data_IF_622532428268
#
_entry.id   IF_622532428268
#
_cell.length_a   1.000
_cell.length_b   1.000
_cell.length_c   1.000
_cell.angle_alpha   90.00
_cell.angle_beta   90.00
_cell.angle_gamma   90.00
#
_symmetry.space_group_name_H-M   'P 1'
#
loop_
_entity.id
_entity.type
_entity.pdbx_description
1 polymer ?
#
# COMPACT_ATOMS: atom_id res chain seq x y z
N UNK A 1 0.56 -1.78 -9.41
CA UNK A 1 1.30 -3.11 -8.90
C UNK A 1 0.77 -3.73 -10.03
N UNK A 2 1.76 -4.77 -10.55
CA UNK A 2 1.82 -5.34 -11.23
C UNK A 2 1.52 -6.95 -11.05
N UNK A 3 1.31 -8.13 -11.67
CA UNK A 3 0.85 -9.39 -11.04
C UNK A 3 2.39 -9.90 -10.97
N UNK A 4 3.01 -10.81 -9.74
CA UNK A 4 3.89 -11.58 -8.93
C UNK A 4 4.79 -12.10 -10.16
N UNK A 5 6.02 -11.27 -10.13
CA UNK A 5 7.15 -11.58 -11.25
C UNK A 5 7.52 -13.18 -11.15
N UNK A 6 6.98 -13.82 -12.40
CA UNK A 6 8.05 -15.14 -12.05
C UNK A 6 9.72 -15.60 -12.08
N UNK A 7 10.18 -14.51 -12.38
CA UNK A 7 11.59 -14.20 -12.48
C UNK A 7 12.68 -14.70 -11.57
N UNK A 8 12.09 -14.15 -10.05
CA UNK A 8 12.76 -14.31 -8.54
C UNK A 8 12.63 -15.55 -8.18
N UNK A 9 11.88 -16.64 -8.56
CA UNK A 9 11.62 -18.09 -8.50
C UNK A 9 12.72 -18.72 -8.85
N UNK A 10 14.03 -18.81 -9.61
CA UNK A 10 14.57 -19.69 -10.55
C UNK A 10 15.63 -19.87 -9.53
N UNK A 11 16.14 -19.57 -7.82
CA UNK A 11 17.05 -20.15 -7.36
C UNK A 11 16.66 -20.78 -6.56
N UNK A 12 15.20 -21.25 -6.55
CA UNK A 12 14.74 -21.98 -5.33
C UNK A 12 14.60 -23.19 -5.65
N UNK A 13 14.37 -24.67 -4.76
CA UNK A 13 14.25 -25.97 -5.62
C UNK A 13 12.63 -25.73 -5.93
N UNK A 14 12.17 -27.09 -6.61
CA UNK A 14 11.02 -27.03 -7.32
C UNK A 14 9.47 -27.40 -5.75
N UNK A 15 10.22 -27.83 -4.80
CA UNK A 15 8.85 -28.00 -3.97
C UNK A 15 8.95 -26.90 -3.36
N UNK A 16 9.53 -25.98 -3.00
CA UNK A 16 9.92 -24.48 -2.29
C UNK A 16 8.79 -23.63 -3.26
N UNK A 17 9.22 -23.91 -4.66
CA UNK A 17 8.73 -23.06 -5.72
C UNK A 17 7.05 -22.60 -5.63
N UNK A 18 6.55 -24.49 -5.65
CA UNK A 18 5.12 -24.46 -5.77
C UNK A 18 4.58 -23.55 -4.11
N UNK A 19 5.19 -24.28 -3.30
CA UNK A 19 4.74 -23.95 -1.78
C UNK A 19 4.83 -22.11 -1.66
N UNK A 20 5.89 -21.37 -2.42
CA UNK A 20 5.95 -20.08 -2.63
C UNK A 20 4.78 -19.57 -3.46
N UNK A 21 4.59 -19.85 -4.73
CA UNK A 21 3.51 -19.84 -5.28
C UNK A 21 2.08 -20.17 -4.76
N UNK A 22 1.89 -21.30 -3.84
CA UNK A 22 0.55 -21.23 -3.43
C UNK A 22 0.34 -20.22 -1.98
N UNK A 23 1.03 -19.54 -1.79
CA UNK A 23 1.69 -18.44 -0.43
C UNK A 23 1.37 -17.27 -0.80
N UNK A 24 1.94 -16.91 -2.38
CA UNK A 24 1.17 -15.54 -3.36
C UNK A 24 0.32 -15.11 -3.87
N UNK A 25 -0.42 -16.87 -4.62
CA UNK A 25 -1.98 -17.02 -4.32
C UNK A 25 -3.08 -16.32 -3.27
N UNK A 26 -2.25 -16.75 -2.18
CA UNK A 26 -3.05 -16.83 -0.78
C UNK A 26 -2.80 -15.26 -0.26
N UNK A 27 -1.95 -14.84 -0.71
CA UNK A 27 -1.53 -13.22 -0.44
C UNK A 27 -2.69 -12.48 -1.18
N UNK A 28 -2.78 -12.70 -2.36
CA UNK A 28 -3.11 -12.16 -3.90
C UNK A 28 -5.22 -11.90 -2.85
N UNK A 29 -5.46 -13.27 -2.78
CA UNK A 29 -6.48 -13.44 -2.30
C UNK A 29 -7.28 -13.09 -1.38
N UNK A 30 -6.44 -13.03 -0.39
CA UNK A 30 -6.08 -12.31 1.59
C UNK A 30 -6.04 -10.73 1.05
N UNK A 31 -5.60 -10.29 -0.12
CA UNK A 31 -5.43 -8.52 -0.07
C UNK A 31 -6.95 -8.13 -0.99
N UNK A 32 -7.58 -9.58 -1.77
CA UNK A 32 -8.57 -8.84 -2.62
C UNK A 32 -10.19 -9.08 -1.58
N UNK A 33 -9.73 -9.52 -0.15
CA UNK A 33 -10.80 -9.82 0.47
C UNK A 33 -10.90 -9.02 1.51
N UNK A 34 -9.89 -8.35 1.98
CA UNK A 34 -9.18 -7.08 2.67
C UNK A 34 -9.80 -5.85 1.80
N UNK A 35 -9.96 -5.41 0.44
CA UNK A 35 -10.26 -4.27 0.04
C UNK A 35 -11.18 -4.54 -0.26
N UNK A 36 -11.67 -5.31 -0.55
CA UNK A 36 -13.62 -5.49 -0.87
C UNK A 36 -14.21 -5.43 0.77
N UNK A 37 -13.44 -5.84 1.83
CA UNK A 37 -14.09 -5.64 3.17
C UNK A 37 -13.80 -4.40 3.46
N UNK A 38 -13.10 -3.80 3.43
CA UNK A 38 -13.09 -2.47 3.56
C UNK A 38 -13.75 -1.12 3.05
N UNK A 39 -14.14 -1.86 1.82
CA UNK A 39 -14.36 -0.68 0.63
C UNK A 39 -16.27 -0.33 1.22
N UNK A 40 -16.65 -2.35 1.48
CA UNK A 40 -17.89 -2.01 2.23
C UNK A 40 -17.92 -1.18 3.41
N UNK A 41 -17.00 -1.60 4.32
CA UNK A 41 -16.93 -0.80 5.27
C UNK A 41 -17.01 1.19 5.62
N UNK A 42 -15.77 1.29 4.31
CA UNK A 42 -16.25 2.56 3.77
C UNK A 42 -17.07 3.24 3.34
N UNK A 43 -18.09 2.60 2.53
CA UNK A 43 -19.70 2.85 2.48
C UNK A 43 -20.62 2.58 3.73
N UNK A 44 -20.65 1.72 4.26
CA UNK A 44 -21.10 1.99 5.25
C UNK A 44 -21.45 2.87 6.21
N UNK A 45 -20.00 3.66 6.28
CA UNK A 45 -19.81 4.38 7.19
C UNK A 45 -20.07 5.77 7.00
N UNK A 46 -20.30 6.02 5.53
CA UNK A 46 -20.56 7.24 4.90
C UNK A 46 -21.53 7.65 4.13
N UNK A 47 -22.36 6.28 4.40
CA UNK A 47 -23.93 6.69 3.79
C UNK A 47 -24.77 7.34 4.15
N UNK A 48 -24.60 8.24 5.54
CA UNK A 48 -25.64 9.19 5.87
C UNK A 48 -25.65 10.30 4.94
N UNK A 49 -23.64 10.46 4.26
CA UNK A 49 -23.06 11.79 3.82
C UNK A 49 -23.35 11.54 1.97
N UNK A 50 -22.91 9.86 1.59
CA UNK A 50 -22.70 9.73 0.66
C UNK A 50 -23.57 9.01 -0.13
N UNK A 51 -23.85 9.01 -1.50
CA UNK A 51 -24.40 7.92 -2.17
C UNK A 51 -22.93 7.01 -1.97
N UNK A 52 -24.22 5.43 -2.32
CA UNK A 52 -22.96 4.17 -2.85
C UNK A 52 -22.20 4.41 -3.91
N UNK A 53 -22.32 4.86 -4.77
CA UNK A 53 -21.57 5.06 -6.19
C UNK A 53 -20.48 5.97 -5.59
N UNK A 54 -20.54 7.08 -5.31
CA UNK A 54 -20.08 8.21 -5.38
C UNK A 54 -18.74 7.51 -3.97
N UNK A 55 -19.59 7.11 -2.79
CA UNK A 55 -18.10 6.94 -1.95
C UNK A 55 -17.68 5.55 -2.41
N UNK A 56 -17.56 4.28 -3.16
CA UNK A 56 -17.08 3.22 -3.59
C UNK A 56 -15.89 4.27 -4.82
N UNK A 57 -16.33 5.10 -5.54
CA UNK A 57 -15.46 5.82 -6.28
C UNK A 57 -14.44 6.42 -5.91
N UNK A 58 -14.87 7.40 -4.42
CA UNK A 58 -13.78 7.82 -3.43
C UNK A 58 -13.08 7.20 -2.57
N UNK A 59 -13.63 6.01 -2.55
CA UNK A 59 -12.17 4.41 -2.01
C UNK A 59 -11.58 4.29 -2.83
N UNK A 60 -11.97 3.65 -4.09
CA UNK A 60 -11.07 3.64 -4.99
C UNK A 60 -9.73 4.72 -5.29
N UNK A 61 -9.89 5.77 -5.64
CA UNK A 61 -9.11 6.39 -5.32
C UNK A 61 -8.27 6.97 -4.25
N UNK A 62 -8.73 6.96 -3.13
CA UNK A 62 -8.17 7.45 -2.12
C UNK A 62 -7.30 6.15 -1.51
N UNK A 63 -7.80 5.19 -1.51
CA UNK A 63 -6.59 3.65 -1.13
C UNK A 63 -6.28 3.44 -2.08
N UNK A 64 -6.11 3.49 -3.23
CA UNK A 64 -5.40 3.39 -4.33
C UNK A 64 -5.06 1.91 -4.34
N UNK A 65 -6.29 0.89 -4.68
CA UNK A 65 -6.37 -0.52 -5.03
C UNK A 65 -5.95 -0.68 -6.45
N UNK A 66 -5.00 -1.71 -6.82
CA UNK A 66 -4.44 -2.32 -7.24
C UNK A 66 -5.20 -2.61 -8.84
N UNK A 67 -5.25 -2.07 -10.04
CA UNK A 67 -5.94 -1.80 -11.33
C UNK A 67 -6.29 -3.50 -11.53
N UNK A 68 -5.88 -4.42 -11.20
CA UNK A 68 -6.07 -5.84 -11.39
C UNK A 68 -6.87 -5.80 -10.22
N UNK A 69 -6.95 -5.64 -9.33
CA UNK A 69 -7.99 -6.13 -8.44
C UNK A 69 -9.65 -5.16 -8.40
N UNK A 70 -9.28 -3.69 -8.99
CA UNK A 70 -10.44 -3.35 -8.93
C UNK A 70 -11.56 -3.89 -9.59
N UNK A 71 -12.08 -4.09 -10.69
CA UNK A 71 -13.34 -4.87 -11.35
C UNK A 71 -13.76 -5.56 -10.13
N UNK A 72 -12.95 -6.74 -9.49
CA UNK A 72 -13.48 -7.74 -8.91
C UNK A 72 -13.80 -7.35 -7.29
N UNK A 73 -12.57 -6.44 -6.63
CA UNK A 73 -13.18 -5.75 -5.33
C UNK A 73 -14.73 -4.91 -5.34
N UNK A 74 -14.71 -4.04 -6.69
CA UNK A 74 -15.55 -3.51 -6.67
C UNK A 74 -17.42 -4.59 -6.62
N UNK A 75 -17.34 -5.14 -7.63
CA UNK A 75 -17.94 -6.29 -8.00
C UNK A 75 -18.94 -7.01 -6.38
N UNK A 76 -17.56 -7.30 -5.74
CA UNK A 76 -18.02 -8.16 -4.34
C UNK A 76 -17.99 -6.88 -3.55
N UNK A 77 -17.58 -5.85 -3.67
CA UNK A 77 -18.28 -5.10 -2.47
C UNK A 77 -19.66 -4.32 -2.81
N UNK A 78 -20.34 -4.48 -4.38
CA UNK A 78 -21.65 -4.26 -4.25
C UNK A 78 -22.65 -5.41 -4.46
N UNK A 79 -22.35 -7.05 -4.24
CA UNK A 79 -22.67 -7.67 -3.50
C UNK A 79 -22.76 -7.59 -2.02
N UNK A 80 -21.74 -7.24 -1.33
CA UNK A 80 -21.85 -7.14 0.14
C UNK A 80 -22.64 -6.07 0.58
N UNK A 81 -22.96 -5.25 -0.40
CA UNK A 81 -23.84 -3.85 0.11
C UNK A 81 -25.52 -3.84 -0.54
N UNK A 82 -25.53 -4.87 -1.03
CA UNK A 82 -26.94 -5.31 -1.61
C UNK A 82 -27.79 -4.86 -1.03
N UNK A 83 -27.98 -5.42 0.67
CA UNK A 83 -28.78 -4.52 1.96
C UNK A 83 -29.11 -3.34 1.65
N UNK A 84 -27.72 -2.55 2.02
CA UNK A 84 -27.79 -1.03 1.86
C UNK A 84 -28.02 -0.16 0.58
N UNK A 85 -28.05 -0.71 -0.45
CA UNK A 85 -28.72 0.03 -1.42
C UNK A 85 -30.32 -0.76 -1.87
N UNK A 86 -30.72 -1.78 -1.15
CA UNK A 86 -31.93 -1.48 -1.11
C UNK A 86 -32.95 -0.90 -0.26
N UNK A 87 -32.65 -0.44 0.92
CA UNK A 87 -33.02 0.26 2.13
C UNK A 87 -32.27 2.05 1.77
N UNK A 88 -31.85 2.18 1.18
CA UNK A 88 -31.48 3.85 0.67
C UNK A 88 -32.70 4.56 1.01
N UNK A 89 -32.84 5.65 2.38
CA UNK A 89 -33.56 6.49 2.71
C UNK A 89 -33.64 7.31 1.79
N UNK A 90 -34.78 7.78 0.82
CA UNK A 90 -35.41 8.55 0.14
C UNK A 90 -34.78 9.84 0.89
N UNK A 91 -34.03 11.07 0.27
CA UNK A 91 -33.71 11.97 0.47
C UNK A 91 -34.72 13.02 0.72
N UNK A 92 -35.67 13.07 1.51
CA UNK A 92 -36.91 14.11 1.60
C UNK A 92 -36.38 15.47 1.44
N UNK A 93 -36.10 15.94 0.29
CA UNK A 93 -36.40 17.68 0.13
C UNK A 93 -37.26 18.75 1.25
N UNK A 94 -36.15 19.66 1.92
CA UNK A 94 -36.62 20.06 2.87
C UNK A 94 -37.66 20.78 2.00
N UNK A 95 -38.93 20.92 2.21
CA UNK A 95 -39.87 22.17 1.43
C UNK A 95 -39.18 23.32 1.86
N UNK A 96 -38.41 23.66 0.95
CA UNK A 96 -37.53 25.40 1.43
C UNK A 96 -39.19 26.44 1.02
N UNK A 97 -39.59 27.01 2.01
CA UNK A 97 -40.62 27.88 2.20
C UNK A 97 -39.82 29.03 1.51
N UNK A 98 -40.71 30.34 0.30
CA UNK A 98 -40.13 31.28 -0.24
C UNK A 98 -39.09 32.11 0.59
N UNK A 99 -38.53 32.04 2.08
CA UNK A 99 -37.61 32.57 2.82
C UNK A 99 -36.40 33.21 2.35
N UNK A 100 -35.76 31.77 1.13
CA UNK A 100 -34.27 31.88 1.23
C UNK A 100 -33.73 33.22 0.92
N UNK A 101 -34.22 34.56 0.78
CA UNK A 101 -33.70 35.70 -0.04
C UNK A 101 -32.69 36.75 0.87
N UNK A 102 -32.90 36.32 2.43
CA UNK A 102 -31.52 36.96 3.05
C UNK A 102 -30.58 36.49 3.07
N UNK A 103 -29.43 37.37 2.69
CA UNK A 103 -28.46 37.66 2.83
C UNK A 103 -27.46 36.85 3.81
N UNK A 104 -27.52 37.05 4.93
CA UNK A 104 -26.97 36.63 6.23
C UNK A 104 -27.49 35.15 6.00
N UNK A 105 -28.49 34.07 6.04
CA UNK A 105 -29.40 33.04 5.74
C UNK A 105 -28.55 32.66 4.50
N UNK A 106 -28.15 32.89 3.51
CA UNK A 106 -27.32 32.32 2.50
C UNK A 106 -25.99 32.31 2.66
N UNK A 107 -25.11 33.42 3.08
CA UNK A 107 -24.17 33.14 3.95
C UNK A 107 -23.91 32.02 5.01
N UNK A 108 -24.87 32.00 6.09
CA UNK A 108 -25.06 30.97 7.38
C UNK A 108 -25.18 28.97 6.32
N UNK A 109 -26.07 29.26 5.10
CA UNK A 109 -26.40 28.27 4.83
C UNK A 109 -24.63 27.58 3.32
N UNK A 110 -24.18 28.58 2.58
CA UNK A 110 -22.78 28.19 2.48
C UNK A 110 -22.29 28.02 3.59
N UNK A 111 -21.51 28.58 4.41
CA UNK A 111 -20.80 28.30 5.72
C UNK A 111 -21.16 26.50 6.03
N UNK A 112 -22.21 26.42 6.14
CA UNK A 112 -22.73 25.20 6.96
C UNK A 112 -22.64 24.36 5.50
N UNK A 113 -22.28 24.32 4.42
CA UNK A 113 -22.13 23.55 3.30
C UNK A 113 -20.33 23.13 3.24
N UNK A 114 -20.08 24.79 3.21
CA UNK A 114 -18.85 24.20 3.19
C UNK A 114 -17.62 22.91 4.42
N UNK A 115 -18.79 23.78 5.62
CA UNK A 115 -18.37 22.84 6.36
C UNK A 115 -18.38 21.51 6.38
N UNK A 116 -19.37 21.04 5.92
CA UNK A 116 -19.97 19.51 5.94
C UNK A 116 -19.54 19.10 4.62
N UNK A 117 -18.69 19.61 3.50
CA UNK A 117 -17.89 19.12 2.43
C UNK A 117 -16.60 18.94 3.50
N UNK A 118 -16.03 19.72 4.41
CA UNK A 118 -14.85 19.54 5.16
C UNK A 118 -14.32 18.16 5.90
N UNK A 119 -15.49 18.34 6.79
CA UNK A 119 -16.20 17.18 7.60
C UNK A 119 -16.10 15.97 7.00
N UNK A 120 -16.96 15.72 6.20
CA UNK A 120 -17.03 14.23 4.45
C UNK A 120 -15.90 14.25 3.98
N UNK A 121 -14.78 15.03 3.87
CA UNK A 121 -13.24 14.90 3.16
C UNK A 121 -12.42 14.45 4.16
N UNK A 122 -13.32 14.84 5.47
CA UNK A 122 -12.09 14.05 6.70
C UNK A 122 -12.28 13.18 7.14
N UNK A 123 -13.51 12.66 7.63
CA UNK A 123 -14.19 11.32 7.15
C UNK A 123 -13.93 10.18 6.46
N UNK A 124 -13.63 10.64 4.83
CA UNK A 124 -13.64 10.01 3.52
C UNK A 124 -11.66 9.64 4.15
N UNK A 125 -10.79 10.68 4.51
CA UNK A 125 -9.68 10.19 4.62
C UNK A 125 -9.09 9.22 5.44
N UNK A 126 -9.78 9.68 7.17
CA UNK A 126 -10.13 9.00 8.28
C UNK A 126 -10.20 7.36 7.59
N UNK A 127 -11.42 6.90 6.78
CA UNK A 127 -11.80 5.71 6.91
C UNK A 127 -10.54 4.66 5.53
N UNK A 128 -10.24 5.76 4.59
CA UNK A 128 -8.97 4.90 3.65
C UNK A 128 -7.70 4.99 4.34
N UNK A 129 -7.32 5.99 5.55
CA UNK A 129 -6.35 5.77 6.82
C UNK A 129 -6.60 4.41 7.21
N UNK A 130 -7.70 3.84 7.51
CA UNK A 130 -7.90 2.93 8.08
C UNK A 130 -7.72 1.41 7.48
N UNK A 131 -8.60 1.36 6.21
CA UNK A 131 -8.13 0.68 5.03
C UNK A 131 -6.53 0.53 4.61
N UNK A 132 -5.97 1.22 4.30
CA UNK A 132 -4.45 1.00 4.87
C UNK A 132 -3.82 0.37 5.76
N UNK A 133 -4.06 0.74 6.63
CA UNK A 133 -3.50 -0.04 7.80
C UNK A 133 -4.36 -1.58 7.70
N UNK A 134 -5.38 -1.56 7.42
CA UNK A 134 -5.49 -3.29 6.99
C UNK A 134 -4.78 -3.89 5.75
N UNK A 135 -4.66 -3.06 4.96
CA UNK A 135 -4.03 -3.86 3.65
C UNK A 135 -2.16 -4.06 4.22
N UNK A 136 -1.76 -3.04 4.79
CA UNK A 136 -0.37 -3.06 5.63
C UNK A 136 -0.34 -4.58 6.46
N UNK A 137 -0.62 -4.62 7.02
CA UNK A 137 -1.39 -5.69 8.24
C UNK A 137 -1.08 -7.25 7.60
N UNK A 138 -2.11 -7.25 6.38
CA UNK A 138 -1.90 -8.18 5.51
C UNK A 138 -0.85 -8.41 4.80
N UNK A 139 -0.17 -7.42 4.19
CA UNK A 139 1.38 -7.46 3.62
C UNK A 139 2.29 -8.21 4.79
N UNK A 140 2.27 -7.32 5.63
CA UNK A 140 3.37 -7.98 6.94
C UNK A 140 2.84 -9.37 7.43
N UNK A 141 1.81 -9.92 7.43
CA UNK A 141 1.58 -11.15 7.80
C UNK A 141 2.00 -12.21 6.38
N UNK A 142 2.03 -11.77 5.49
CA UNK A 142 2.33 -12.28 4.34
C UNK A 142 3.78 -12.46 4.22
N UNK A 143 4.67 -11.15 4.45
CA UNK A 143 5.93 -11.29 4.41
C UNK A 143 6.59 -11.71 5.41
N UNK A 144 6.01 -12.13 6.48
CA UNK A 144 6.99 -12.91 7.81
C UNK A 144 6.25 -14.54 7.17
N UNK A 145 5.01 -14.95 6.95
CA UNK A 145 5.04 -16.46 6.12
C UNK A 145 6.09 -16.26 5.29
N UNK A 146 6.42 -15.18 4.10
CA UNK A 146 7.31 -15.92 3.50
C UNK A 146 8.61 -15.95 3.79
N UNK A 147 8.89 -15.12 4.75
CA UNK A 147 10.24 -15.71 5.53
C UNK A 147 10.47 -17.00 6.18
N UNK A 148 9.47 -17.92 6.86
CA UNK A 148 9.05 -18.55 7.38
C UNK A 148 9.43 -19.84 6.47
N UNK A 149 8.99 -19.20 5.40
CA UNK A 149 8.98 -20.81 4.65
C UNK A 149 10.19 -20.74 3.89
N UNK A 150 11.20 -19.54 4.05
CA UNK A 150 12.36 -19.83 3.53
C UNK A 150 13.91 -19.79 4.54
N UNK A 151 12.69 -20.13 5.52
CA UNK A 151 14.17 -20.24 6.61
C UNK A 151 15.24 -21.30 6.28
N UNK A 152 14.81 -22.31 5.44
CA UNK A 152 15.69 -23.08 5.29
C UNK A 152 16.46 -22.56 4.73
N UNK A 153 16.46 -21.79 3.51
CA UNK A 153 17.04 -21.38 2.25
C UNK A 153 17.56 -19.89 2.41
N UNK A 154 16.86 -18.91 2.82
CA UNK A 154 17.74 -17.44 3.44
C UNK A 154 17.09 -16.85 4.57
N UNK A 155 17.82 -16.03 4.81
CA UNK A 155 17.42 -14.81 6.43
C UNK A 155 16.21 -14.10 6.73
N UNK A 156 15.74 -14.07 7.58
CA UNK A 156 14.52 -13.49 7.35
C UNK A 156 14.62 -11.58 6.92
N UNK A 157 15.49 -11.42 6.94
CA UNK A 157 15.23 -10.23 6.19
C UNK A 157 15.68 -10.31 4.62
N UNK A 158 15.95 -11.43 4.34
CA UNK A 158 16.10 -11.88 2.70
C UNK A 158 14.76 -12.40 1.76
N UNK A 159 14.05 -12.80 3.02
CA UNK A 159 12.42 -13.51 2.81
C UNK A 159 11.74 -12.63 2.27
N UNK A 160 11.77 -11.47 3.85
CA UNK A 160 10.61 -10.43 3.53
C UNK A 160 11.23 -9.43 2.22
N UNK A 161 12.16 -9.53 2.04
CA UNK A 161 12.47 -8.22 0.87
C UNK A 161 12.21 -9.45 -0.51
N UNK A 162 12.23 -10.65 -0.45
CA UNK A 162 11.43 -11.23 -1.43
C UNK A 162 10.18 -11.40 -2.18
N UNK A 163 9.02 -11.23 -0.62
CA UNK A 163 7.90 -10.50 -0.61
C UNK A 163 8.02 -9.15 -1.09
N UNK A 164 8.35 -8.31 -0.77
CA UNK A 164 8.23 -6.88 -0.98
C UNK A 164 8.94 -6.79 -2.60
N UNK A 165 9.73 -7.26 -3.10
CA UNK A 165 9.59 -7.58 -4.22
C UNK A 165 9.02 -8.29 -5.17
N UNK A 166 8.48 -9.08 -5.37
CA UNK A 166 7.48 -9.96 -5.73
C UNK A 166 6.41 -9.20 -6.32
N UNK A 167 5.74 -8.28 -4.70
CA UNK A 167 4.34 -7.64 -4.69
C UNK A 167 4.99 -6.05 -5.34
N UNK A 168 5.69 -5.31 -5.72
CA UNK A 168 6.09 -4.34 -6.24
C UNK A 168 6.18 -3.30 -5.41
N UNK A 169 5.99 -3.51 -4.00
CA UNK A 169 5.56 -2.44 -3.29
C UNK A 169 5.96 -1.26 -3.32
N UNK A 170 5.61 -0.11 -3.72
CA UNK A 170 6.30 1.38 -3.15
C UNK A 170 7.04 1.34 -2.04
N UNK A 171 8.10 2.48 -2.32
CA UNK A 171 9.00 2.55 -1.11
C UNK A 171 9.05 3.01 -0.21
N UNK A 172 8.05 3.33 0.14
CA UNK A 172 7.43 4.14 1.34
C UNK A 172 6.66 3.17 2.15
N UNK A 173 6.31 2.14 1.37
CA UNK A 173 5.15 1.06 2.25
C UNK A 173 6.13 -0.31 2.06
N UNK A 174 7.07 -0.89 1.97
CA UNK A 174 8.29 -1.65 1.53
C UNK A 174 8.97 -1.23 2.90
N UNK A 175 9.11 -0.04 3.22
CA UNK A 175 9.90 0.14 4.23
C UNK A 175 9.47 0.12 5.41
N UNK A 176 8.13 0.43 5.75
CA UNK A 176 6.81 0.37 6.62
C UNK A 176 6.90 -1.60 7.12
N UNK A 177 6.62 -1.76 5.98
CA UNK A 177 6.41 -3.38 6.13
C UNK A 177 7.34 -4.34 6.20
N UNK A 178 8.35 -4.18 5.79
CA UNK A 178 9.83 -4.51 5.99
C UNK A 178 10.02 -4.34 6.98
N UNK A 179 10.00 -2.86 8.07
CA UNK A 179 10.39 -2.86 9.75
C UNK A 179 9.51 -3.33 10.77
N UNK A 180 7.78 -2.91 10.13
CA UNK A 180 7.07 -4.02 11.09
C UNK A 180 7.10 -5.63 11.01
N UNK A 181 7.25 -6.32 9.65
CA UNK A 181 7.51 -7.45 9.45
C UNK A 181 8.90 -8.12 10.75
N UNK A 182 10.12 -7.46 10.33
CA UNK A 182 11.50 -7.72 11.48
C UNK A 182 11.19 -7.78 12.60
N UNK A 183 10.42 -6.36 12.97
CA UNK A 183 10.04 -6.28 14.94
C UNK A 183 9.36 -7.10 15.07
N UNK A 184 8.12 -7.68 14.36
CA UNK A 184 7.23 -8.96 14.57
C UNK A 184 8.10 -10.38 14.53
N UNK A 185 9.14 -10.18 13.95
CA UNK A 185 9.78 -11.49 14.16
C UNK A 185 11.20 -11.61 15.26
N UNK A 186 11.63 -10.42 15.07
CA UNK A 186 12.14 -10.55 16.43
C UNK A 186 11.03 -10.53 17.66
N UNK A 187 9.62 -10.43 17.96
CA UNK A 187 8.98 -10.56 19.15
C UNK A 187 9.38 -12.27 18.83
N UNK A 188 9.36 -12.78 17.93
CA UNK A 188 9.31 -14.17 18.06
C UNK A 188 10.07 -14.92 18.19
N UNK A 189 11.24 -14.82 17.88
CA UNK A 189 12.29 -15.48 18.07
C UNK A 189 13.15 -14.52 18.62
N UNK A 190 13.17 -14.47 19.84
CA UNK A 190 14.53 -13.14 20.45
C UNK A 190 16.00 -13.82 20.50
N UNK A 191 16.00 -15.09 20.14
CA UNK A 191 17.24 -15.78 20.41
C UNK A 191 17.86 -16.35 18.97
N UNK A 192 16.85 -15.98 17.58
CA UNK A 192 17.58 -16.03 16.50
C UNK A 192 18.42 -15.21 15.83
N UNK A 193 18.91 -14.11 16.28
CA UNK A 193 19.54 -13.46 16.20
C UNK A 193 20.88 -14.23 16.13
N UNK A 194 21.34 -15.09 16.88
CA UNK A 194 22.22 -15.77 17.07
C UNK A 194 23.20 -17.05 16.41
N UNK A 195 22.04 -17.62 15.34
CA UNK A 195 21.78 -18.42 14.45
C UNK A 195 22.61 -17.68 12.89
N UNK A 196 22.26 -16.32 12.62
CA UNK A 196 23.17 -15.93 11.81
C UNK A 196 24.19 -15.59 11.76
N UNK A 197 25.68 -16.52 11.49
CA UNK A 197 26.59 -17.13 10.97
C UNK A 197 26.50 -15.50 9.94
N UNK A 198 27.55 -14.18 10.59
CA UNK A 198 28.11 -13.22 9.54
C UNK A 198 28.19 -14.00 8.85
N UNK A 199 28.16 -14.10 7.26
CA UNK A 199 28.26 -14.48 6.11
C UNK A 199 28.73 -12.52 6.84
N UNK A 200 29.68 -12.47 6.60
CA UNK A 200 30.37 -11.17 6.70
C UNK A 200 31.13 -11.28 4.65
N UNK A 201 29.91 -10.12 4.01
CA UNK A 201 30.54 -10.41 2.72
C UNK A 201 31.88 -9.90 2.62
N UNK A 202 33.13 -9.96 2.22
CA UNK A 202 34.11 -9.63 2.39
C UNK A 202 33.96 -8.33 1.63
N UNK A 203 33.80 -7.05 2.30
CA UNK A 203 33.99 -5.81 1.71
C UNK A 203 35.42 -5.69 1.06
N UNK A 204 35.66 -6.33 -0.20
CA UNK A 204 36.71 -5.32 -0.52
C UNK A 204 36.85 -4.36 -0.71
N UNK A 205 37.54 -3.75 0.50
CA UNK A 205 38.04 -2.41 0.45
C UNK A 205 38.00 -1.53 -0.69
N UNK A 206 37.20 -0.89 -0.95
CA UNK A 206 37.47 0.09 -2.50
C UNK A 206 39.15 0.88 -2.01
N UNK A 207 39.92 0.50 -2.38
CA UNK A 207 41.28 1.34 -2.31
C UNK A 207 40.79 2.54 -2.70
N UNK A 208 41.27 3.81 -2.49
CA UNK A 208 41.24 5.33 -2.27
C UNK A 208 41.74 5.28 -3.76
N UNK A 209 40.78 5.84 -4.77
CA UNK A 209 41.53 6.46 -5.83
C UNK A 209 42.45 7.75 -5.47
N UNK A 210 43.43 7.35 -5.28
CA UNK A 210 44.79 8.40 -5.31
C UNK A 210 44.64 9.42 -6.48
N UNK A 211 44.26 10.37 -6.44
CA UNK A 211 43.97 11.49 -7.25
C UNK A 211 45.28 11.95 -7.49
N UNK A 212 46.20 11.19 -7.94
CA UNK A 212 47.93 12.16 -8.50
C UNK A 212 47.64 12.89 -9.66
N UNK A 213 47.80 14.14 -9.13
CA UNK A 213 48.07 15.67 -10.32
C UNK A 213 49.23 15.32 -10.62
N UNK A 214 49.52 15.50 -11.97
CA UNK A 214 50.73 15.56 -12.45
C UNK A 214 50.55 16.89 -13.15
N UNK A 215 51.43 17.58 -12.45
CA UNK A 215 51.75 19.25 -12.82
C UNK A 215 52.11 19.22 -14.00
N UNK A 216 51.99 20.48 -14.57
CA UNK A 216 53.13 21.13 -15.45
C UNK A 216 52.75 20.67 -16.79
N UNK A 217 51.67 21.39 -17.77
CA UNK A 217 51.90 21.74 -19.48
C UNK A 217 51.76 22.85 -19.42
N UNK A 218 53.19 23.93 -19.68
CA UNK A 218 53.60 24.93 -20.48
C UNK A 218 53.28 25.03 -21.89
N UNK A 219 52.95 26.31 -21.50
CA UNK A 219 52.26 27.11 -23.06
C UNK A 219 53.17 26.66 -24.36
N UNK A 220 52.68 26.82 -25.48
CA UNK A 220 53.41 26.00 -26.70
C UNK A 220 52.17 26.95 -27.79
N UNK A 221 51.60 28.48 -27.74
CA UNK A 221 51.13 28.88 -28.93
C UNK A 221 52.47 28.82 -30.38
N UNK A 222 52.37 28.34 -31.41
CA UNK A 222 52.89 28.58 -32.81
C UNK A 222 52.01 28.74 -33.58
N UNK A 223 52.48 30.51 -34.18
CA UNK A 223 50.92 30.83 -35.09
C UNK A 223 51.83 29.62 -36.81
N UNK A 224 50.82 29.43 -37.78
CA UNK A 224 51.26 29.05 -38.73
C UNK A 224 50.07 29.76 -39.38
N UNK A 225 50.26 30.99 -40.39
CA UNK A 225 50.79 31.18 -41.20
C UNK A 225 49.75 31.66 -42.50
#
# INVERSE_FOLDING_TARGET
MAAPSLIASRRFSNPTRLRLQVLFARAWEGLADTYQSQAADFVRRLRSRLAVDEALDRYFREVGVPAAMTDTVRARALIALADVVEHSPETEIPSAGWNPLRPDQMLDALKRRAQYVEDTNLECRLAASLSDEAVATIHVRMAIETAELLAEECSPDEGIMHYIRTFDLPSIDAQLIFRRALARWAERDPHGLDRVEAVIPMLTVCARPQFDLPGRLRLGIRAIG
#
